data_IF_432086778407
#
_entry.id   IF_432086778407
#
_cell.length_a   1.000
_cell.length_b   1.000
_cell.length_c   1.000
_cell.angle_alpha   90.00
_cell.angle_beta   90.00
_cell.angle_gamma   90.00
#
_symmetry.space_group_name_H-M   'P 1'
#
loop_
_entity.id
_entity.type
_entity.pdbx_description
1 polymer ?
#
# COMPACT_ATOMS: atom_id res chain seq x y z
N UNK A 1 18.49 11.75 -23.96
CA UNK A 1 17.09 11.40 -23.77
C UNK A 1 16.81 11.15 -22.24
N UNK A 2 15.56 11.93 -21.84
CA UNK A 2 15.28 11.64 -20.14
C UNK A 2 14.18 11.07 -20.22
N UNK A 3 14.49 9.29 -19.56
CA UNK A 3 13.33 9.00 -18.86
C UNK A 3 13.23 8.75 -17.82
N UNK A 4 12.00 9.01 -16.87
CA UNK A 4 11.48 8.72 -15.57
C UNK A 4 10.90 6.79 -16.09
N UNK A 5 10.80 6.06 -14.73
CA UNK A 5 10.79 4.68 -14.72
C UNK A 5 10.10 4.68 -13.24
N UNK A 6 8.77 4.53 -13.09
CA UNK A 6 7.82 4.55 -12.01
C UNK A 6 7.16 3.02 -12.35
N UNK A 7 7.25 1.57 -11.79
CA UNK A 7 6.94 0.45 -12.33
C UNK A 7 6.54 -0.01 -10.89
N UNK A 8 5.30 -0.62 -10.61
CA UNK A 8 4.71 -0.87 -9.45
C UNK A 8 5.16 -2.45 -8.81
N UNK A 9 5.67 -3.34 -7.87
CA UNK A 9 5.61 -4.60 -7.72
C UNK A 9 5.24 -5.53 -8.61
N UNK A 10 5.54 -6.41 -8.91
CA UNK A 10 4.86 -7.76 -9.26
C UNK A 10 4.62 -8.28 -8.34
N UNK A 11 3.45 -8.77 -8.01
CA UNK A 11 2.82 -9.10 -6.23
C UNK A 11 3.78 -10.65 -6.49
N UNK A 12 4.36 -11.03 -5.55
CA UNK A 12 5.28 -12.49 -5.43
C UNK A 12 5.97 -12.62 -5.94
N UNK A 13 6.45 -12.02 -7.10
CA UNK A 13 7.59 -11.92 -8.14
C UNK A 13 8.35 -11.47 -7.77
N UNK A 14 8.72 -9.70 -8.20
CA UNK A 14 9.48 -9.21 -7.72
C UNK A 14 9.18 -7.27 -7.33
N UNK A 15 10.05 -6.86 -6.99
CA UNK A 15 10.03 -5.70 -5.89
C UNK A 15 9.93 -4.28 -7.13
N UNK A 16 9.16 -3.44 -6.51
CA UNK A 16 9.84 -2.08 -7.51
C UNK A 16 10.74 -1.66 -7.85
N UNK A 17 11.70 -1.82 -6.90
CA UNK A 17 13.20 -1.64 -7.12
C UNK A 17 13.61 -2.63 -8.33
N UNK A 18 13.11 -3.81 -8.39
CA UNK A 18 13.49 -5.08 -8.99
C UNK A 18 13.45 -4.49 -10.32
N UNK A 19 11.94 -3.81 -10.69
CA UNK A 19 11.30 -3.63 -11.70
C UNK A 19 11.96 -2.82 -12.42
N UNK A 20 12.43 -1.75 -11.52
CA UNK A 20 12.77 -0.51 -11.80
C UNK A 20 14.17 -0.87 -12.56
N UNK A 21 15.06 -1.69 -11.59
CA UNK A 21 16.55 -1.63 -12.18
C UNK A 21 17.15 -2.68 -13.69
N UNK A 22 15.58 -3.46 -13.40
CA UNK A 22 15.54 -4.27 -14.44
C UNK A 22 14.98 -3.54 -15.89
N UNK A 23 14.16 -2.72 -15.95
CA UNK A 23 13.85 -1.46 -16.86
C UNK A 23 15.18 -0.52 -17.66
N UNK A 24 15.59 0.36 -16.48
CA UNK A 24 16.55 0.93 -16.64
C UNK A 24 17.71 0.12 -17.38
N UNK A 25 18.10 -0.76 -16.95
CA UNK A 25 18.96 -2.21 -17.90
C UNK A 25 18.78 -2.24 -19.11
N UNK A 26 17.37 -2.32 -19.55
CA UNK A 26 16.81 -2.44 -20.75
C UNK A 26 17.49 -1.42 -21.74
N UNK A 27 16.82 -0.49 -21.00
CA UNK A 27 17.37 1.30 -21.36
C UNK A 27 18.39 1.27 -21.69
N UNK A 28 19.37 1.30 -21.00
CA UNK A 28 20.75 1.66 -21.24
C UNK A 28 21.86 0.60 -22.34
N UNK A 29 21.15 -0.91 -22.50
CA UNK A 29 21.64 -1.55 -23.75
C UNK A 29 21.30 -0.68 -24.79
N UNK A 30 20.27 0.38 -25.25
CA UNK A 30 20.05 0.72 -26.51
C UNK A 30 20.43 2.08 -26.70
N UNK A 31 19.99 2.69 -25.31
CA UNK A 31 20.46 4.47 -25.54
C UNK A 31 21.55 4.49 -24.05
N UNK A 32 22.89 4.08 -24.23
CA UNK A 32 23.75 4.27 -23.33
C UNK A 32 23.81 5.47 -22.62
N UNK A 33 23.83 6.50 -23.91
CA UNK A 33 23.65 7.84 -23.16
C UNK A 33 22.45 8.64 -22.06
N UNK A 34 21.09 8.11 -22.09
CA UNK A 34 19.79 8.11 -21.47
C UNK A 34 20.22 8.84 -20.36
N UNK A 35 19.61 9.49 -19.81
CA UNK A 35 19.36 10.46 -18.46
C UNK A 35 18.08 9.28 -17.89
N UNK A 36 18.27 8.45 -17.11
CA UNK A 36 17.24 7.58 -16.15
C UNK A 36 17.24 7.91 -15.14
N UNK A 37 16.01 8.42 -14.32
CA UNK A 37 15.35 8.25 -13.27
C UNK A 37 14.59 6.62 -12.70
N UNK A 38 15.03 6.14 -11.74
CA UNK A 38 14.06 5.60 -11.14
C UNK A 38 13.57 5.81 -9.85
N UNK A 39 11.94 5.87 -9.60
CA UNK A 39 10.54 5.88 -8.69
C UNK A 39 10.46 4.52 -8.14
N UNK A 40 11.19 4.51 -7.22
CA UNK A 40 10.16 3.30 -6.15
C UNK A 40 8.80 3.43 -5.70
N UNK A 41 7.76 2.92 -6.11
CA UNK A 41 6.65 2.78 -6.01
C UNK A 41 5.79 1.89 -5.54
N UNK A 42 4.81 2.07 -4.47
CA UNK A 42 3.83 1.12 -4.14
C UNK A 42 2.14 1.87 -4.03
N UNK A 43 1.58 0.74 -3.77
CA UNK A 43 -0.12 1.15 -4.09
C UNK A 43 -0.41 1.66 -2.55
N UNK A 44 0.75 1.54 -1.46
CA UNK A 44 0.67 1.40 0.11
C UNK A 44 0.11 0.40 0.96
N UNK A 45 0.91 -1.13 -0.46
CA UNK A 45 1.15 -1.98 0.55
C UNK A 45 2.31 -2.25 0.81
N UNK A 46 3.34 -3.52 0.26
CA UNK A 46 4.47 -3.85 0.35
C UNK A 46 5.73 -2.74 -0.46
N UNK A 47 6.64 -2.07 0.31
CA UNK A 47 7.25 -1.53 -0.48
C UNK A 47 6.98 -0.21 0.54
N UNK A 48 5.68 0.22 0.77
CA UNK A 48 5.39 1.76 0.96
C UNK A 48 6.43 2.51 2.18
N UNK A 49 7.12 2.04 2.87
CA UNK A 49 7.94 2.50 4.05
C UNK A 49 9.26 3.05 2.84
N UNK A 50 9.97 1.86 2.15
CA UNK A 50 11.31 2.31 0.88
C UNK A 50 11.00 3.22 0.16
N UNK A 51 9.37 2.66 -0.55
CA UNK A 51 9.49 3.66 -1.79
C UNK A 51 8.77 5.21 -1.21
N UNK A 52 8.89 5.48 -0.06
CA UNK A 52 8.48 6.67 0.80
C UNK A 52 9.79 7.73 1.20
N UNK A 53 10.97 7.13 1.04
CA UNK A 53 12.28 7.26 0.91
C UNK A 53 12.52 8.32 1.72
N UNK A 54 12.14 7.87 3.18
CA UNK A 54 12.36 8.26 4.92
C UNK A 54 13.62 9.16 5.12
N UNK A 55 13.98 9.98 5.96
CA UNK A 55 14.97 10.75 6.07
C UNK A 55 15.96 9.62 7.45
N UNK A 56 14.87 8.76 8.25
CA UNK A 56 15.36 7.97 9.42
C UNK A 56 14.69 6.90 9.12
N UNK A 57 15.03 5.42 8.97
CA UNK A 57 14.59 4.13 9.23
C UNK A 57 14.37 3.87 10.71
N UNK A 58 13.85 3.64 11.44
CA UNK A 58 13.94 3.02 13.03
C UNK A 58 13.14 1.90 12.65
N UNK A 59 14.29 0.77 13.16
CA UNK A 59 13.87 -0.71 13.57
C UNK A 59 13.18 -0.43 14.70
N UNK A 60 12.38 -1.69 14.96
CA UNK A 60 11.52 -1.74 16.29
C UNK A 60 11.68 -3.72 16.56
N UNK A 61 11.34 -3.98 17.51
CA UNK A 61 10.82 -4.97 17.86
C UNK A 61 9.03 -5.27 18.79
N UNK A 62 8.05 -5.75 17.45
CA UNK A 62 7.50 -5.63 17.85
C UNK A 62 6.28 -7.03 17.90
N UNK A 63 4.79 -7.00 18.17
CA UNK A 63 4.27 -7.88 17.83
C UNK A 63 3.59 -8.17 16.11
N UNK A 64 3.42 -9.25 15.64
CA UNK A 64 3.00 -9.59 14.16
C UNK A 64 1.53 -10.09 14.60
N UNK A 65 1.09 -10.05 13.53
CA UNK A 65 -0.36 -10.75 13.99
C UNK A 65 -1.26 -11.84 14.17
N UNK A 66 -0.05 -12.83 15.15
CA UNK A 66 -0.21 -13.46 15.33
C UNK A 66 0.34 -13.89 16.56
N UNK A 67 0.39 -12.34 17.60
CA UNK A 67 1.15 -12.14 18.73
C UNK A 67 2.48 -12.61 19.05
N UNK A 68 3.32 -13.19 17.96
CA UNK A 68 4.78 -13.47 18.07
C UNK A 68 5.72 -12.29 17.61
N UNK A 69 7.01 -12.22 18.41
CA UNK A 69 7.54 -11.41 18.59
C UNK A 69 8.46 -11.14 17.22
N UNK A 70 8.34 -9.57 16.34
CA UNK A 70 9.61 -9.83 15.13
C UNK A 70 10.09 -8.43 14.98
N UNK A 71 11.12 -8.65 14.14
CA UNK A 71 11.59 -6.98 13.85
C UNK A 71 11.02 -6.45 12.96
N UNK A 72 10.11 -5.30 12.91
CA UNK A 72 9.69 -4.09 11.97
C UNK A 72 10.74 -3.01 12.10
N UNK A 73 9.94 -2.41 11.22
CA UNK A 73 10.35 -0.43 11.37
C UNK A 73 9.36 0.20 10.88
N UNK A 74 9.68 1.72 11.17
CA UNK A 74 9.00 2.60 10.74
C UNK A 74 9.82 3.66 9.96
N UNK A 75 9.58 4.58 9.17
CA UNK A 75 10.15 5.80 8.89
C UNK A 75 9.84 6.81 9.37
N UNK A 76 10.70 7.93 9.43
CA UNK A 76 10.47 9.37 9.60
C UNK A 76 10.39 10.59 8.54
N UNK A 77 10.10 10.90 7.96
CA UNK A 77 10.59 12.13 7.07
C UNK A 77 9.67 13.58 7.54
N UNK A 78 10.76 14.33 7.66
CA UNK A 78 9.68 15.87 7.84
C UNK A 78 9.49 15.48 9.03
N UNK A 79 9.80 15.18 10.15
CA UNK A 79 8.88 14.94 11.67
C UNK A 79 7.54 13.57 11.27
N UNK A 80 6.85 13.82 10.20
CA UNK A 80 6.29 12.41 10.16
C UNK A 80 6.52 11.32 9.92
N UNK A 81 5.88 10.55 10.98
CA UNK A 81 6.07 9.14 10.72
C UNK A 81 5.24 8.25 10.22
N UNK A 82 6.01 7.27 9.18
CA UNK A 82 5.60 6.39 8.12
C UNK A 82 5.59 5.19 8.35
N UNK A 83 4.34 4.55 8.64
CA UNK A 83 3.75 3.59 8.95
C UNK A 83 3.68 2.19 7.86
N UNK A 84 3.80 0.89 7.18
CA UNK A 84 3.98 0.24 6.77
C UNK A 84 2.90 -0.83 7.39
N UNK A 85 1.65 -0.62 7.43
CA UNK A 85 1.13 -1.87 8.06
C UNK A 85 1.88 -3.58 7.74
N UNK A 86 1.97 -3.50 6.48
CA UNK A 86 2.81 -5.01 6.36
C UNK A 86 3.46 -5.51 6.91
N UNK A 87 4.88 -4.40 7.04
CA UNK A 87 5.75 -5.22 8.17
C UNK A 87 5.92 -4.83 9.80
N UNK A 88 4.55 -4.68 10.34
CA UNK A 88 4.14 -5.26 11.63
C UNK A 88 2.95 -6.45 11.06
N UNK A 89 2.21 -6.23 10.34
CA UNK A 89 1.16 -7.30 10.72
C UNK A 89 0.72 -8.07 8.88
N UNK A 90 1.50 -8.34 8.15
CA UNK A 90 1.79 -8.56 7.15
C UNK A 90 0.93 -9.81 6.76
N UNK A 91 0.50 -10.25 5.70
CA UNK A 91 0.26 -11.40 5.05
C UNK A 91 0.88 -12.47 4.85
N UNK A 92 2.02 -11.61 3.96
CA UNK A 92 3.38 -12.59 3.64
C UNK A 92 4.18 -13.31 4.88
N UNK A 93 3.75 -12.17 6.10
CA UNK A 93 4.11 -13.54 7.77
C UNK A 93 4.54 -13.74 8.07
N UNK A 94 2.86 -14.63 7.52
CA UNK A 94 2.32 -16.23 7.92
C UNK A 94 1.79 -17.37 7.02
N UNK A 95 2.91 -18.27 6.97
CA UNK A 95 2.17 -19.34 6.62
C UNK A 95 0.75 -19.72 5.87
N UNK A 96 0.44 -20.03 4.50
CA UNK A 96 -1.30 -19.91 4.38
C UNK A 96 -1.76 -20.88 5.01
N UNK A 97 -0.75 -22.34 5.95
CA UNK A 97 -1.60 -23.18 6.20
C UNK A 97 -1.76 -22.50 7.95
N UNK A 98 -1.17 -20.99 8.31
CA UNK A 98 -1.56 -20.85 9.71
C UNK A 98 -2.11 -19.12 9.38
N UNK A 99 -2.71 -19.05 8.22
CA UNK A 99 -3.59 -17.79 8.25
C UNK A 99 -5.09 -18.10 8.87
N UNK A 100 -5.57 -17.05 9.62
CA UNK A 100 -6.65 -17.44 10.59
C UNK A 100 -6.78 -15.63 11.35
N UNK A 101 -8.13 -15.19 9.42
CA UNK A 101 -8.43 -13.51 10.61
C UNK A 101 -9.60 -13.13 11.88
N UNK A 102 -10.00 -14.58 11.84
CA UNK A 102 -10.45 -14.69 13.57
C UNK A 102 -9.81 -14.15 14.72
N UNK A 103 -8.14 -14.60 14.41
CA UNK A 103 -7.69 -14.42 15.53
C UNK A 103 -6.33 -13.29 15.09
N UNK A 104 -5.94 -13.23 13.89
CA UNK A 104 -5.25 -11.61 13.66
C UNK A 104 -5.32 -10.90 13.90
N UNK A 105 -4.43 -10.24 14.35
CA UNK A 105 -4.42 -8.81 15.14
C UNK A 105 -3.81 -7.49 14.38
N UNK A 106 -4.35 -6.43 14.53
CA UNK A 106 -3.67 -5.30 14.54
C UNK A 106 -2.56 -4.99 15.46
N UNK A 107 -2.20 -5.27 16.66
CA UNK A 107 -1.76 -5.10 17.90
C UNK A 107 -0.37 -4.32 17.35
N UNK A 108 0.59 -5.23 16.85
CA UNK A 108 2.15 -4.25 16.53
C UNK A 108 1.49 -3.37 15.08
N UNK A 109 0.33 -2.96 14.95
CA UNK A 109 0.41 -1.48 14.05
C UNK A 109 0.51 -0.39 15.32
N UNK A 110 0.04 -0.68 16.42
CA UNK A 110 0.26 0.01 17.94
C UNK A 110 0.71 0.32 18.15
N UNK A 111 1.99 -0.58 18.51
CA UNK A 111 3.19 -0.74 19.08
C UNK A 111 4.31 0.23 18.30
N UNK A 112 3.99 -0.40 17.06
CA UNK A 112 4.88 1.07 16.16
C UNK A 112 4.31 2.47 15.90
N UNK A 113 3.08 2.94 16.32
CA UNK A 113 2.75 4.09 16.67
C UNK A 113 2.85 4.58 18.13
N UNK A 114 3.00 3.77 18.67
CA UNK A 114 3.43 4.04 19.94
C UNK A 114 5.28 4.18 19.88
N UNK A 115 5.79 3.64 19.32
CA UNK A 115 7.43 3.68 19.11
C UNK A 115 7.64 4.99 18.52
N UNK A 116 6.92 5.56 17.60
CA UNK A 116 6.91 6.86 16.79
C UNK A 116 5.94 8.28 17.69
N UNK A 117 5.14 8.01 19.07
CA UNK A 117 4.77 8.92 19.69
C UNK A 117 6.10 9.16 20.59
N UNK A 118 6.62 7.56 20.75
CA UNK A 118 7.53 8.48 21.73
C UNK A 118 8.84 8.85 21.59
N UNK A 119 9.22 9.11 20.15
CA UNK A 119 10.05 10.12 19.52
C UNK A 119 9.16 11.62 18.65
N UNK A 120 7.87 11.71 19.61
CA UNK A 120 7.46 13.18 19.05
C UNK A 120 7.02 13.35 17.93
N UNK A 121 6.50 12.35 16.93
CA UNK A 121 6.15 12.29 15.98
C UNK A 121 4.61 12.31 16.23
N UNK A 122 3.72 13.46 15.34
CA UNK A 122 2.75 13.67 15.76
C UNK A 122 1.08 13.53 14.46
N UNK A 123 2.25 13.72 13.37
CA UNK A 123 1.47 13.48 11.98
C UNK A 123 2.11 11.82 11.59
N UNK A 124 1.47 11.16 11.28
CA UNK A 124 1.52 9.89 10.56
C UNK A 124 1.00 9.26 8.69
N UNK A 125 1.61 8.91 8.16
CA UNK A 125 1.55 8.09 6.74
C UNK A 125 1.53 6.87 7.00
N UNK A 126 0.38 6.21 6.63
CA UNK A 126 0.15 4.86 7.15
C UNK A 126 -0.65 3.57 5.52
N UNK A 127 0.79 2.96 5.19
CA UNK A 127 -0.14 2.14 4.55
C UNK A 127 -0.60 1.20 4.56
N UNK A 128 -1.79 1.15 4.08
CA UNK A 128 -3.15 0.34 4.52
C UNK A 128 -2.82 -1.35 3.90
N UNK A 129 -2.25 -1.45 2.46
CA UNK A 129 -1.90 -2.94 2.18
C UNK A 129 -0.82 -3.70 2.65
N UNK A 130 -1.56 -5.02 1.96
CA UNK A 130 -0.84 -6.06 2.33
C UNK A 130 -1.37 -7.06 3.43
N UNK A 131 -2.02 -6.10 5.08
CA UNK A 131 -2.31 -6.78 6.13
C UNK A 131 -3.56 -8.14 6.07
N UNK A 132 -2.37 -9.15 6.77
CA UNK A 132 -3.34 -10.33 7.08
C UNK A 132 -4.94 -10.40 8.35
N UNK A 133 -4.74 -9.09 8.95
CA UNK A 133 -5.68 -8.97 10.06
C UNK A 133 -7.22 -8.56 9.29
N UNK A 134 -8.22 -8.80 10.31
CA UNK A 134 -9.34 -8.53 10.18
C UNK A 134 -10.24 -8.32 11.38
N UNK A 135 -9.62 -7.51 12.40
CA UNK A 135 -9.96 -7.30 13.64
C UNK A 135 -10.88 -5.71 13.57
N UNK A 136 -10.73 -4.68 12.99
CA UNK A 136 -11.60 -3.59 12.63
C UNK A 136 -10.19 -2.37 13.59
N UNK A 137 -9.15 -2.77 13.57
CA UNK A 137 -7.95 -2.09 14.27
C UNK A 137 -8.17 -2.25 15.50
N UNK A 138 -8.89 -3.08 16.22
CA UNK A 138 -8.68 -3.53 17.87
C UNK A 138 -7.80 -3.60 18.33
N UNK A 139 -6.83 -4.50 17.93
CA UNK A 139 -5.33 -4.91 18.23
C UNK A 139 -4.63 -3.40 18.60
N UNK A 140 -4.85 -2.48 17.63
CA UNK A 140 -3.76 -1.49 17.53
C UNK A 140 -4.60 -0.20 18.21
N UNK A 141 -5.83 -0.22 18.16
CA UNK A 141 -6.31 0.25 20.03
C UNK A 141 -6.36 0.03 21.09
N UNK A 142 -6.05 -1.00 22.29
CA UNK A 142 -5.12 -2.18 22.47
C UNK A 142 -4.15 -1.87 23.05
N UNK A 143 -3.07 -1.78 22.03
CA UNK A 143 -1.76 -1.30 22.06
C UNK A 143 -1.53 0.24 22.48
N UNK A 144 -2.33 1.05 21.99
CA UNK A 144 -2.55 2.46 22.39
C UNK A 144 -3.03 2.73 23.48
N UNK A 145 -3.76 2.03 23.99
CA UNK A 145 -4.81 1.85 25.28
C UNK A 145 -3.68 1.55 26.64
N UNK A 146 -3.13 0.46 26.39
CA UNK A 146 -1.88 -0.24 26.95
C UNK A 146 -0.92 1.09 27.71
N UNK A 147 -0.56 1.97 26.28
CA UNK A 147 0.70 2.52 26.32
C UNK A 147 0.23 4.20 27.00
N UNK A 148 -1.36 4.66 26.68
CA UNK A 148 -1.73 5.53 28.13
C UNK A 148 -1.98 5.16 29.08
N UNK A 149 -2.14 4.27 29.52
CA UNK A 149 -2.58 3.20 30.67
C UNK A 149 -0.71 3.45 31.67
N UNK A 150 -0.07 2.88 30.84
CA UNK A 150 1.43 2.93 31.64
C UNK A 150 1.58 4.68 31.51
N UNK A 151 1.58 5.57 30.69
CA UNK A 151 2.10 6.99 30.79
C UNK A 151 1.32 7.74 31.96
N UNK A 152 -0.05 7.46 32.17
CA UNK A 152 -0.85 8.21 32.82
C UNK A 152 -1.14 7.55 33.84
N UNK A 153 -0.44 6.24 34.54
CA UNK A 153 -0.30 5.58 35.62
C UNK A 153 -1.66 5.16 35.67
N UNK A 154 -2.78 4.69 35.10
CA UNK A 154 -3.75 4.06 34.89
C UNK A 154 -3.61 2.59 35.33
N UNK A 155 -5.22 2.22 35.82
CA UNK A 155 -5.27 0.85 36.65
C UNK A 155 -5.67 0.54 34.88
N UNK A 156 -5.60 -1.16 34.88
CA UNK A 156 -6.08 -1.76 33.22
C UNK A 156 -7.57 -1.67 33.06
N UNK A 157 -8.38 -1.87 34.34
CA UNK A 157 -9.58 -1.52 34.06
C UNK A 157 -10.52 -0.10 33.90
N UNK A 158 -9.45 1.00 33.95
CA UNK A 158 -9.70 2.22 33.84
C UNK A 158 -10.05 2.16 32.22
N UNK A 159 -11.48 2.94 31.89
CA UNK A 159 -12.08 3.36 30.50
C UNK A 159 -10.80 3.87 29.86
N UNK A 160 -10.44 3.54 28.48
CA UNK A 160 -10.15 4.16 27.47
C UNK A 160 -10.36 5.48 27.00
N UNK A 161 -9.45 6.92 28.05
CA UNK A 161 -9.63 8.00 26.94
C UNK A 161 -9.03 8.07 25.66
N UNK A 162 -10.00 8.40 24.59
CA UNK A 162 -9.59 8.73 23.15
C UNK A 162 -9.40 9.81 22.87
N UNK A 163 -9.86 10.68 23.47
CA UNK A 163 -9.72 12.28 22.98
C UNK A 163 -8.38 12.60 22.57
N UNK A 164 -7.47 12.39 23.31
CA UNK A 164 -6.01 12.24 22.82
C UNK A 164 -5.78 11.76 21.38
N UNK A 165 -6.66 11.07 20.71
CA UNK A 165 -5.84 10.41 19.59
C UNK A 165 -6.41 11.36 18.65
N UNK A 166 -6.66 12.26 18.48
CA UNK A 166 -7.80 13.40 17.88
C UNK A 166 -6.44 14.42 17.46
N UNK A 167 -5.54 14.11 18.53
CA UNK A 167 -4.41 15.25 18.70
C UNK A 167 -3.35 14.73 17.11
N UNK A 168 -3.88 13.49 17.09
CA UNK A 168 -2.72 12.76 16.02
C UNK A 168 -3.50 13.01 14.81
N UNK A 169 -2.55 13.26 13.77
CA UNK A 169 -2.70 13.65 12.55
C UNK A 169 -2.60 12.35 11.52
N UNK A 170 -3.49 11.62 10.87
CA UNK A 170 -3.22 10.51 10.34
C UNK A 170 -3.47 10.44 8.87
N UNK A 171 -2.89 10.25 7.78
CA UNK A 171 -3.29 10.24 6.30
C UNK A 171 -3.07 9.16 6.13
N UNK A 172 -4.12 8.10 5.67
CA UNK A 172 -4.21 6.89 4.99
C UNK A 172 -3.59 6.63 3.35
N UNK A 173 -2.78 6.27 3.57
CA UNK A 173 -2.30 5.87 1.92
C UNK A 173 -3.13 4.56 1.69
N UNK A 174 -4.09 4.28 0.53
CA UNK A 174 -4.54 3.29 0.34
C UNK A 174 -5.89 3.61 -0.66
N UNK A 175 -5.37 2.74 -2.40
CA UNK A 175 -6.53 2.98 -3.49
C UNK A 175 -8.00 2.18 -3.01
N UNK A 176 -7.69 1.62 -1.67
CA UNK A 176 -9.38 0.53 -1.61
C UNK A 176 -10.72 1.88 -1.38
N UNK A 177 -11.66 1.51 -1.70
CA UNK A 177 -12.33 2.16 -1.24
C UNK A 177 -13.69 1.49 -0.64
N UNK A 178 -13.41 0.11 -0.06
CA UNK A 178 -14.30 -0.25 0.41
C UNK A 178 -14.84 -0.27 1.86
N UNK A 179 -16.46 0.24 1.93
CA UNK A 179 -16.81 0.16 3.56
C UNK A 179 -16.92 -1.12 4.21
N UNK A 180 -16.70 -0.68 5.56
CA UNK A 180 -16.16 -1.54 6.44
C UNK A 180 -16.67 -2.59 6.48
N UNK A 181 -18.36 -2.36 6.54
CA UNK A 181 -19.17 -3.48 6.29
C UNK A 181 -20.40 -3.79 4.96
N UNK A 182 -20.82 -5.06 5.08
CA UNK A 182 -21.90 -4.94 4.03
C UNK A 182 -21.15 -6.02 2.89
N UNK A 183 -21.93 -6.34 1.75
CA UNK A 183 -21.43 -7.52 0.48
C UNK A 183 -20.04 -6.80 0.29
N UNK A 184 -19.87 -5.60 0.08
CA UNK A 184 -18.95 -4.70 -0.65
C UNK A 184 -17.58 -4.53 0.64
N UNK A 185 -18.07 -4.90 2.05
CA UNK A 185 -17.34 -4.85 3.15
C UNK A 185 -16.09 -5.51 3.17
N UNK A 186 -15.37 -5.33 4.65
CA UNK A 186 -14.15 -5.51 4.48
C UNK A 186 -14.13 -7.21 4.59
N UNK A 187 -14.86 -8.14 5.58
CA UNK A 187 -14.94 -9.31 5.88
C UNK A 187 -15.05 -10.13 3.76
N UNK A 188 -16.30 -9.42 3.58
CA UNK A 188 -16.85 -10.04 2.47
C UNK A 188 -15.40 -10.03 1.73
N UNK A 189 -15.12 -8.83 0.78
CA UNK A 189 -13.70 -8.73 0.25
C UNK A 189 -12.87 -9.20 0.02
N UNK A 190 -12.29 -8.92 1.19
CA UNK A 190 -10.61 -9.46 2.01
C UNK A 190 -10.47 -10.28 2.94
N UNK A 191 -11.15 -10.92 3.38
CA UNK A 191 -10.98 -11.78 4.72
C UNK A 191 -10.76 -13.31 3.86
N UNK A 192 -11.19 -14.07 2.53
CA UNK A 192 -11.05 -14.83 2.19
C UNK A 192 -9.91 -14.85 1.47
N UNK A 193 -8.94 -14.08 1.01
CA UNK A 193 -7.49 -14.19 0.83
C UNK A 193 -6.80 -14.26 2.07
N UNK A 194 -7.38 -13.76 3.23
CA UNK A 194 -6.50 -14.08 4.53
C UNK A 194 -6.61 -15.63 5.70
N UNK A 195 -7.25 -16.11 4.30
CA UNK A 195 -7.68 -17.65 5.13
C UNK A 195 -9.27 -18.11 5.27
N UNK A 196 -9.69 -17.21 5.52
CA UNK A 196 -11.44 -17.17 6.21
C UNK A 196 -12.13 -18.16 4.95
N UNK A 197 -13.11 -18.94 5.76
CA UNK A 197 -14.53 -19.68 5.08
C UNK A 197 -15.44 -18.55 5.22
N UNK A 198 -16.55 -19.07 4.53
CA UNK A 198 -17.66 -18.76 4.86
C UNK A 198 -18.11 -18.54 6.28
N UNK A 199 -17.83 -19.26 7.20
CA UNK A 199 -18.60 -18.86 8.33
C UNK A 199 -18.00 -18.22 9.35
N UNK A 200 -16.55 -18.44 8.98
CA UNK A 200 -15.80 -16.91 9.24
C UNK A 200 -16.05 -15.46 8.83
N UNK A 201 -16.13 -15.64 7.38
CA UNK A 201 -16.41 -13.94 7.26
C UNK A 201 -17.65 -13.56 7.94
N UNK A 202 -18.39 -14.49 7.87
CA UNK A 202 -20.38 -13.93 8.80
C UNK A 202 -19.70 -13.66 10.31
N UNK A 203 -19.16 -14.29 10.79
CA UNK A 203 -18.51 -13.93 12.35
C UNK A 203 -17.62 -12.63 12.11
N UNK A 204 -16.80 -12.56 11.22
CA UNK A 204 -16.36 -11.11 11.01
C UNK A 204 -16.85 -9.81 10.25
N UNK A 205 -18.05 -10.11 9.72
CA UNK A 205 -18.99 -9.43 9.54
C UNK A 205 -19.79 -8.84 10.88
N UNK A 206 -20.29 -9.49 11.14
CA UNK A 206 -20.93 -9.28 12.35
C UNK A 206 -19.98 -8.86 13.55
N UNK A 207 -18.75 -9.30 13.43
CA UNK A 207 -17.98 -8.42 14.95
C UNK A 207 -17.65 -6.67 14.56
N UNK A 208 -17.54 -6.89 12.86
CA UNK A 208 -17.07 -5.56 12.15
C UNK A 208 -18.46 -4.67 12.92
N UNK A 209 -19.76 -4.79 12.37
CA UNK A 209 -20.88 -4.23 12.76
C UNK A 209 -21.49 -3.86 14.31
N UNK A 210 -21.01 -5.02 15.22
CA UNK A 210 -20.94 -4.43 16.51
C UNK A 210 -20.27 -3.57 17.22
N UNK A 211 -18.84 -3.73 16.41
CA UNK A 211 -17.93 -2.76 17.33
C UNK A 211 -18.15 -1.11 16.45
N UNK A 212 -18.56 -1.16 15.07
CA UNK A 212 -18.99 0.20 14.49
C UNK A 212 -20.14 0.61 15.21
N UNK A 213 -21.12 -0.15 15.68
CA UNK A 213 -22.35 0.25 16.83
C UNK A 213 -21.86 1.13 17.75
N UNK A 214 -20.60 0.08 18.36
CA UNK A 214 -20.61 0.50 19.73
C UNK A 214 -19.56 1.80 19.42
N UNK A 215 -18.44 1.92 18.78
CA UNK A 215 -17.73 3.09 18.35
C UNK A 215 -18.35 4.31 18.07
N UNK A 216 -19.44 3.89 16.97
CA UNK A 216 -20.04 5.58 16.91
C UNK A 216 -21.00 5.75 17.82
N UNK A 217 -20.94 5.06 18.52
CA UNK A 217 -22.18 5.27 20.24
C UNK A 217 -21.18 6.09 21.02
N UNK A 218 -19.73 5.83 21.33
CA UNK A 218 -19.07 6.42 22.02
C UNK A 218 -18.45 7.78 21.29
N UNK A 219 -18.02 7.81 19.83
CA UNK A 219 -17.44 8.78 19.23
C UNK A 219 -18.73 9.91 18.71
N UNK A 220 -19.91 9.63 18.74
CA UNK A 220 -20.92 10.40 18.56
C UNK A 220 -20.59 10.72 16.42
N UNK A 221 -20.69 9.65 16.07
CA UNK A 221 -20.38 9.60 14.49
C UNK A 221 -19.96 8.32 13.88
N UNK A 222 -20.05 8.00 12.76
CA UNK A 222 -19.81 6.40 11.84
C UNK A 222 -19.60 6.86 10.88
N UNK A 223 -18.18 6.33 11.15
CA UNK A 223 -17.49 6.05 9.74
C UNK A 223 -17.30 5.04 8.69
N UNK A 224 -18.02 4.02 9.41
CA UNK A 224 -17.68 2.39 8.92
C UNK A 224 -18.26 2.72 7.23
N UNK A 225 -19.40 3.71 6.88
CA UNK A 225 -19.72 3.53 5.62
C UNK A 225 -18.19 4.03 4.37
N UNK A 226 -17.86 5.31 4.95
CA UNK A 226 -16.65 5.75 3.93
C UNK A 226 -15.76 5.20 3.30
N UNK A 227 -15.77 5.52 2.30
CA UNK A 227 -14.72 4.86 1.50
C UNK A 227 -13.06 4.30 2.16
N UNK A 228 -12.97 3.51 1.82
CA UNK A 228 -11.44 2.77 2.67
C UNK A 228 -11.56 2.76 4.44
N UNK A 229 -13.17 2.80 4.83
CA UNK A 229 -12.74 2.08 6.29
C UNK A 229 -12.27 0.36 6.27
N UNK A 230 -12.90 -0.39 5.33
CA UNK A 230 -12.56 -1.59 4.66
C UNK A 230 -11.08 -1.91 4.79
N UNK A 231 -10.13 -1.01 4.41
CA UNK A 231 -8.70 -0.87 4.33
C UNK A 231 -8.14 -1.84 5.40
N UNK A 232 -7.21 -2.77 5.16
CA UNK A 232 -6.76 -3.48 6.38
C UNK A 232 -7.72 -4.34 7.28
N UNK A 233 -8.83 -4.79 6.32
CA UNK A 233 -9.99 -5.38 7.25
C UNK A 233 -10.27 -4.39 8.96
N UNK A 234 -10.41 -3.21 8.10
CA UNK A 234 -11.49 -2.42 8.83
C UNK A 234 -10.16 -1.95 9.75
N UNK A 235 -8.88 -1.95 9.90
CA UNK A 235 -8.23 -0.83 10.37
C UNK A 235 -8.07 0.75 10.20
N UNK A 236 -8.83 0.55 8.83
CA UNK A 236 -8.85 2.11 7.79
C UNK A 236 -10.01 3.27 8.74
N UNK A 237 -11.25 2.00 9.13
CA UNK A 237 -12.22 2.48 10.17
C UNK A 237 -11.76 3.02 11.31
N UNK A 238 -10.97 2.31 11.91
CA UNK A 238 -10.65 2.56 13.06
C UNK A 238 -9.89 4.16 13.25
N UNK A 239 -8.98 4.46 12.22
CA UNK A 239 -7.90 5.26 12.15
C UNK A 239 -8.99 6.81 11.92
N UNK A 240 -10.15 6.62 11.11
CA UNK A 240 -10.79 7.70 10.74
C UNK A 240 -11.94 7.38 12.25
N UNK A 241 -12.43 6.76 12.50
CA UNK A 241 -13.20 7.25 13.53
C UNK A 241 -12.69 7.43 15.08
N UNK A 242 -11.48 7.00 14.78
CA UNK A 242 -11.21 7.50 16.68
C UNK A 242 -9.69 8.41 16.52
N UNK A 243 -9.23 8.72 15.12
CA UNK A 243 -7.75 9.54 14.72
C UNK A 243 -8.45 10.92 13.75
N UNK A 244 -9.63 10.91 13.46
CA UNK A 244 -10.13 11.62 12.19
C UNK A 244 -9.13 11.54 10.85
N UNK A 245 -8.59 10.60 10.93
CA UNK A 245 -7.89 10.19 9.77
C UNK A 245 -8.64 10.75 8.30
N UNK A 246 -7.76 10.97 7.04
CA UNK A 246 -8.00 11.54 6.04
C UNK A 246 -7.57 10.30 5.05
N UNK A 247 -8.09 10.16 4.16
CA UNK A 247 -7.78 8.88 2.91
C UNK A 247 -6.98 9.58 2.09
N UNK A 248 -6.25 9.13 1.47
CA UNK A 248 -5.62 9.54 0.19
C UNK A 248 -5.04 8.91 -0.53
N UNK A 249 -4.62 8.91 -2.11
CA UNK A 249 -4.35 7.83 -2.97
C UNK A 249 -2.88 7.05 -2.58
N UNK A 250 -2.49 5.58 -2.42
CA UNK A 250 -1.00 5.70 -2.22
C UNK A 250 -0.69 6.04 -3.32
N UNK A 251 -0.85 5.88 -4.55
CA UNK A 251 0.09 6.27 -5.56
C UNK A 251 0.55 7.71 -5.70
N UNK A 252 -0.44 8.47 -5.19
CA UNK A 252 -0.23 9.87 -4.93
C UNK A 252 0.45 10.08 -4.02
N UNK A 253 0.27 9.87 -2.80
CA UNK A 253 1.21 9.79 -1.74
C UNK A 253 2.38 9.61 -2.46
N UNK A 254 2.71 8.02 -2.74
CA UNK A 254 4.17 8.19 -3.17
C UNK A 254 5.00 8.45 -4.12
N UNK A 255 4.25 9.02 -5.23
CA UNK A 255 4.84 9.80 -5.95
C UNK A 255 4.98 11.04 -5.63
N UNK A 256 4.17 12.20 -4.81
CA UNK A 256 4.87 13.10 -3.86
C UNK A 256 6.17 12.96 -2.90
N UNK A 257 5.75 11.69 -2.14
CA UNK A 257 6.94 11.67 -1.16
C UNK A 257 8.11 11.09 -2.28
N UNK A 258 8.58 10.64 -3.14
CA UNK A 258 9.57 10.09 -3.48
C UNK A 258 10.24 11.20 -4.20
N UNK A 259 9.56 12.54 -4.47
CA UNK A 259 10.00 13.49 -5.71
C UNK A 259 9.71 13.19 -7.36
N UNK A 260 8.76 12.22 -7.56
CA UNK A 260 8.63 12.37 -9.06
C UNK A 260 7.87 13.22 -9.11
N UNK A 261 6.91 14.15 -8.39
CA UNK A 261 5.74 15.08 -9.22
C UNK A 261 6.62 16.18 -8.95
N UNK A 262 7.92 16.38 -8.30
CA UNK A 262 8.53 17.61 -8.43
C UNK A 262 9.59 17.75 -9.58
N UNK A 263 10.05 16.50 -9.60
CA UNK A 263 10.88 15.99 -10.71
C UNK A 263 9.91 16.38 -12.10
N UNK A 264 8.88 15.63 -12.16
CA UNK A 264 7.94 15.68 -13.71
C UNK A 264 7.46 16.85 -13.96
N UNK A 265 7.49 18.43 -13.00
CA UNK A 265 6.97 19.39 -12.80
C UNK A 265 8.18 20.02 -13.13
N UNK A 266 9.51 20.03 -12.83
CA UNK A 266 10.81 20.74 -13.14
C UNK A 266 11.48 20.42 -13.95
N UNK A 267 11.60 19.19 -14.83
CA UNK A 267 12.39 19.12 -15.78
C UNK A 267 11.33 18.70 -16.97
N UNK A 268 12.07 18.95 -18.35
CA UNK A 268 11.56 18.54 -19.73
C UNK A 268 11.94 16.59 -19.60
N UNK A 269 10.68 15.64 -19.67
CA UNK A 269 10.84 14.31 -19.81
C UNK A 269 10.57 14.11 -21.03
N UNK A 270 11.45 13.15 -21.91
CA UNK A 270 10.74 12.96 -23.26
C UNK A 270 10.11 11.39 -22.61
N UNK A 271 9.82 10.53 -21.81
CA UNK A 271 8.80 9.85 -21.53
C UNK A 271 9.24 8.90 -20.68
N UNK A 272 7.78 8.68 -20.07
CA UNK A 272 7.62 7.61 -18.80
C UNK A 272 7.24 6.80 -18.79
N UNK A 273 7.81 5.49 -18.57
CA UNK A 273 7.29 3.84 -18.11
C UNK A 273 7.27 3.65 -16.76
N UNK A 274 5.93 2.74 -16.85
CA UNK A 274 5.12 2.80 -15.54
C UNK A 274 4.88 1.16 -16.05
N UNK A 275 4.03 0.16 -14.99
CA UNK A 275 4.11 -0.75 -15.12
C UNK A 275 3.17 -1.51 -13.96
N UNK A 276 2.45 -2.92 -13.66
CA UNK A 276 2.01 -3.44 -12.70
C UNK A 276 1.92 -4.90 -12.85
N UNK A 277 1.89 -5.63 -12.00
CA UNK A 277 1.96 -7.54 -12.41
C UNK A 277 0.55 -7.50 -13.56
N UNK A 278 -0.36 -6.75 -12.84
CA UNK A 278 -2.07 -7.51 -14.61
C UNK A 278 -2.57 -5.84 -14.56
N UNK A 279 -2.23 -5.56 -16.07
CA UNK A 279 -2.96 -4.53 -16.38
C UNK A 279 -4.01 -4.60 -16.86
N UNK A 280 -5.37 -4.25 -16.24
CA UNK A 280 -6.62 -4.64 -17.05
C UNK A 280 -7.56 -3.16 -16.90
N UNK A 281 -9.10 -3.12 -17.33
CA UNK A 281 -9.98 -1.67 -16.96
C UNK A 281 -9.76 -1.13 -15.37
N UNK A 282 -9.30 -1.98 -14.53
CA UNK A 282 -9.19 -1.30 -13.24
C UNK A 282 -8.02 -0.80 -13.04
N UNK A 283 -7.04 -1.05 -14.09
CA UNK A 283 -5.78 -0.08 -13.60
C UNK A 283 -5.88 1.62 -13.79
N UNK A 284 -7.22 1.59 -14.83
CA UNK A 284 -7.97 2.87 -14.97
C UNK A 284 -8.09 3.79 -13.50
N UNK A 285 -9.13 2.52 -13.09
CA UNK A 285 -9.76 3.02 -11.55
C UNK A 285 -8.79 3.44 -10.14
N UNK A 286 -7.62 4.50 -10.72
CA UNK A 286 -7.33 5.23 -9.93
C UNK A 286 -5.55 4.48 -9.17
N UNK A 287 -5.39 3.93 -9.72
CA UNK A 287 -4.09 2.64 -9.97
C UNK A 287 -3.17 3.46 -9.89
N UNK A 288 -1.73 3.04 -9.76
CA UNK A 288 -0.58 3.73 -9.92
C UNK A 288 -0.36 3.69 -11.70
N UNK A 289 -0.44 3.32 -12.11
CA UNK A 289 -0.25 3.87 -13.83
C UNK A 289 -1.55 4.85 -14.51
N UNK A 290 -2.74 4.73 -13.74
CA UNK A 290 -3.51 5.53 -14.48
C UNK A 290 -3.08 7.29 -13.79
N UNK A 291 -2.51 7.19 -12.39
CA UNK A 291 -2.28 8.36 -11.61
C UNK A 291 -0.62 8.84 -13.04
N UNK A 292 -0.17 8.28 -12.77
CA UNK A 292 0.72 8.90 -13.62
C UNK A 292 0.83 8.72 -15.15
N UNK A 293 -0.24 8.18 -15.65
CA UNK A 293 -1.13 8.81 -16.76
C UNK A 293 -1.41 9.82 -16.81
N UNK A 294 -2.21 10.44 -16.04
CA UNK A 294 -2.59 11.34 -16.06
C UNK A 294 -1.80 12.63 -15.77
N UNK A 295 -1.16 12.43 -14.54
CA UNK A 295 -0.34 13.39 -14.52
C UNK A 295 0.75 14.03 -15.69
N UNK A 296 1.40 12.94 -16.54
CA UNK A 296 1.74 12.74 -17.88
C UNK A 296 1.17 13.78 -18.92
N UNK A 297 -0.07 13.33 -19.02
CA UNK A 297 -0.73 13.68 -19.98
C UNK A 297 -1.40 15.35 -20.23
N UNK A 298 -0.92 16.01 -19.26
CA UNK A 298 -1.30 17.03 -19.04
C UNK A 298 0.23 17.84 -19.69
N UNK A 299 0.92 17.24 -19.82
CA UNK A 299 2.43 17.78 -20.06
C UNK A 299 2.93 16.89 -21.42
N UNK A 300 1.63 16.23 -22.37
CA UNK A 300 1.96 15.66 -23.36
C UNK A 300 3.78 15.07 -23.29
N UNK A 301 3.70 14.18 -22.22
CA UNK A 301 4.80 13.26 -22.10
C UNK A 301 3.93 11.71 -22.42
N UNK A 302 4.82 11.23 -23.08
CA UNK A 302 4.16 10.09 -23.78
C UNK A 302 4.98 8.68 -22.73
N UNK A 303 3.66 8.14 -22.17
CA UNK A 303 3.53 6.91 -21.16
C UNK A 303 3.34 5.46 -21.31
N UNK A 304 4.29 4.68 -21.54
CA UNK A 304 4.53 3.44 -21.63
C UNK A 304 3.78 2.14 -20.46
N UNK A 305 2.99 1.62 -20.97
CA UNK A 305 2.54 0.38 -19.59
C UNK A 305 3.51 -0.82 -19.45
N UNK A 306 3.94 -1.11 -18.93
CA UNK A 306 4.64 -2.43 -18.82
C UNK A 306 3.90 -3.84 -17.89
N UNK A 307 3.27 -4.62 -17.94
CA UNK A 307 2.21 -5.84 -17.10
C UNK A 307 3.01 -7.15 -17.43
N UNK A 308 2.85 -7.79 -16.63
CA UNK A 308 3.34 -9.39 -16.61
C UNK A 308 1.87 -9.73 -16.92
N UNK A 309 0.59 -9.21 -17.12
CA UNK A 309 -0.78 -9.74 -17.96
C UNK A 309 -1.44 -8.79 -18.49
N UNK A 310 -1.39 -8.16 -19.50
CA UNK A 310 -2.77 -7.35 -20.21
C UNK A 310 -3.65 -8.08 -20.38
N UNK A 311 -5.21 -7.51 -20.22
CA UNK A 311 -6.31 -7.61 -20.43
C UNK A 311 -6.72 -6.37 -20.69
N UNK A 312 -7.80 -6.62 -21.89
CA UNK A 312 -8.31 -5.33 -22.50
C UNK A 312 -7.14 -3.90 -23.01
N UNK A 313 -6.04 -4.60 -24.01
CA UNK A 313 -5.52 -3.66 -24.17
C UNK A 313 -5.88 -2.43 -24.93
N UNK A 314 -6.86 -2.50 -25.95
CA UNK A 314 -7.58 -1.40 -26.66
C UNK A 314 -7.91 -0.54 -25.62
N UNK A 315 -8.81 -0.80 -24.21
CA UNK A 315 -9.37 0.43 -23.81
C UNK A 315 -7.61 1.38 -22.67
N UNK A 316 -7.05 0.09 -22.75
CA UNK A 316 -5.34 1.17 -22.04
C UNK A 316 -4.79 1.93 -23.32
N UNK A 317 -5.15 1.47 -24.30
CA UNK A 317 -4.29 2.85 -25.41
C UNK A 317 -5.22 4.00 -25.36
N UNK A 318 -6.66 3.36 -25.59
CA UNK A 318 -7.83 4.25 -25.52
C UNK A 318 -7.85 5.13 -24.51
N UNK A 319 -7.25 5.32 -23.56
CA UNK A 319 -7.03 5.61 -22.12
C UNK A 319 -6.03 7.19 -22.04
N UNK A 320 -5.19 6.26 -23.33
CA UNK A 320 -3.68 7.69 -23.65
C UNK A 320 -2.57 6.75 -23.68
N UNK A 321 -2.42 5.78 -23.07
CA UNK A 321 -1.21 5.05 -23.09
C UNK A 321 -0.51 4.97 -24.33
N UNK A 322 0.66 5.47 -24.34
CA UNK A 322 1.11 5.56 -26.01
C UNK A 322 1.92 3.71 -26.33
N UNK A 323 1.63 3.22 -25.76
CA UNK A 323 2.12 1.96 -25.86
C UNK A 323 1.61 0.57 -24.31
N UNK A 324 1.51 -0.17 -24.74
CA UNK A 324 0.57 -1.52 -23.67
C UNK A 324 1.93 -2.62 -23.73
N UNK A 325 2.60 -3.39 -22.92
CA UNK A 325 3.19 -4.69 -23.49
C UNK A 325 3.28 -5.67 -22.36
N UNK A 326 2.87 -6.59 -22.93
CA UNK A 326 2.85 -7.74 -21.98
C UNK A 326 3.94 -8.35 -21.98
N UNK A 327 4.43 -8.55 -20.87
CA UNK A 327 6.16 -9.15 -20.35
C UNK A 327 6.12 -10.73 -20.81
N UNK A 328 4.98 -11.12 -20.46
CA UNK A 328 5.21 -12.43 -20.63
C UNK A 328 4.69 -13.45 -21.47
N UNK A 329 4.16 -12.57 -22.48
CA UNK A 329 3.59 -13.18 -23.35
C UNK A 329 4.15 -14.25 -24.08
N UNK A 330 3.00 -15.57 -24.53
CA UNK A 330 4.04 -16.86 -24.94
C UNK A 330 3.57 -17.71 -23.22
N UNK A 331 4.01 -17.06 -22.55
CA UNK A 331 4.72 -18.38 -20.59
C UNK A 331 3.56 -18.62 -19.84
N UNK A 332 3.79 -19.62 -19.57
CA UNK A 332 2.92 -20.47 -18.50
C UNK A 332 2.96 -19.48 -17.16
N UNK A 333 1.99 -19.79 -16.04
CA UNK A 333 1.86 -18.70 -15.00
C UNK A 333 2.97 -18.99 -14.34
N UNK A 334 3.38 -20.50 -14.25
CA UNK A 334 4.95 -20.96 -13.00
C UNK A 334 5.79 -20.17 -13.88
N UNK A 335 6.21 -20.34 -14.92
CA UNK A 335 7.61 -19.49 -15.34
C UNK A 335 7.70 -17.98 -15.56
N UNK A 336 5.76 -17.59 -15.37
CA UNK A 336 5.90 -15.87 -14.97
C UNK A 336 6.10 -15.46 -13.92
N UNK A 337 6.18 -16.52 -13.05
CA UNK A 337 6.57 -16.05 -11.39
C UNK A 337 8.06 -16.33 -11.09
N UNK A 338 8.56 -16.89 -12.01
CA UNK A 338 10.03 -16.74 -11.52
C UNK A 338 10.46 -15.68 -11.75
N UNK A 339 11.42 -15.08 -10.63
CA UNK A 339 12.01 -13.78 -10.23
C UNK A 339 12.99 -13.29 -11.94
N UNK A 340 13.70 -13.98 -12.08
CA UNK A 340 14.95 -14.03 -13.03
C UNK A 340 14.53 -14.11 -14.37
N UNK A 341 13.60 -14.81 -14.57
CA UNK A 341 12.89 -14.77 -15.98
C UNK A 341 12.17 -13.46 -15.92
N UNK A 342 11.38 -13.00 -14.78
CA UNK A 342 10.80 -11.67 -15.00
C UNK A 342 11.49 -10.18 -15.00
N UNK A 343 12.71 -10.38 -14.38
CA UNK A 343 13.90 -9.24 -14.32
C UNK A 343 14.29 -9.46 -15.87
N UNK A 344 14.86 -10.64 -16.70
CA UNK A 344 15.54 -10.50 -17.89
C UNK A 344 14.23 -10.42 -18.60
N UNK A 345 12.98 -10.80 -18.92
CA UNK A 345 12.38 -10.45 -19.69
C UNK A 345 11.25 -8.95 -19.91
N UNK A 346 11.85 -8.27 -18.56
CA UNK A 346 11.08 -6.67 -18.45
C UNK A 346 12.24 -5.97 -19.35
N UNK A 347 13.97 -6.37 -18.72
CA UNK A 347 14.33 -5.93 -19.15
C UNK A 347 14.70 -5.45 -20.92
N UNK A 348 14.33 -7.02 -21.60
CA UNK A 348 14.40 -7.13 -22.95
C UNK A 348 13.14 -6.41 -23.76
N UNK A 349 12.01 -6.72 -23.16
CA UNK A 349 10.69 -5.83 -23.66
C UNK A 349 10.90 -4.04 -23.72
N UNK A 350 11.49 -3.84 -22.42
CA UNK A 350 11.59 -2.12 -22.66
C UNK A 350 13.38 -1.55 -23.32
N UNK A 351 13.90 -3.07 -23.58
CA UNK A 351 14.71 -2.24 -25.09
C UNK A 351 14.19 -2.50 -26.16
N UNK A 352 13.46 -3.46 -26.21
CA UNK A 352 12.67 -3.80 -27.76
C UNK A 352 11.78 -2.19 -27.98
N UNK A 353 11.05 -1.68 -26.84
CA UNK A 353 10.13 -0.46 -26.95
C UNK A 353 10.58 0.55 -27.63
N UNK A 354 12.08 0.81 -26.66
CA UNK A 354 13.09 2.01 -26.74
C UNK A 354 13.64 2.17 -28.34
N UNK A 355 13.51 0.85 -28.84
CA UNK A 355 14.45 0.81 -30.13
C UNK A 355 13.88 1.32 -31.32
N UNK A 356 12.30 1.75 -31.22
CA UNK A 356 10.94 2.16 -32.06
C UNK A 356 10.41 3.65 -31.61
N UNK A 357 11.48 3.91 -31.14
CA UNK A 357 11.12 5.60 -30.67
C UNK A 357 12.07 6.21 -31.84
#
# INVERSE_FOLDING_TARGET
>A
MKIFIAIDSFKNCITSKQANEAARLGIMRREPDAEVSCYEVSDGGEGFLEASKPDEIVSCHVHDALMRWCDSAFGIKGGKAIIEVAKAVGLGMIEPENRNPLVATSYGVGELMVQALRRGCREFVVGLGGSATSDCGIGMLKALKHEWQVTNRKAWYEPFDTSWLKDIKVTLATDVDNPLCGPNGAAHVFAPQKGANEMMVEKLERRALTFSKMAAKHQGRDCSSMPGAGAAGGLGYAFMEFMDAKVESGAETILRSNGFDESLSSQKIDMVITGEGKADRQTLMGKLPSVILSQCSSRNVPVFLLAGKVEDEKSLLTAGFSRVININDGLSMEHALDKDVAIARLANAVSAAVSSI
#
